data_IF_732387105201
#
_entry.id   IF_732387105201
#
_cell.length_a   1.000
_cell.length_b   1.000
_cell.length_c   1.000
_cell.angle_alpha   90.00
_cell.angle_beta   90.00
_cell.angle_gamma   90.00
#
_symmetry.space_group_name_H-M   'P 1'
#
loop_
_entity.id
_entity.type
_entity.pdbx_description
1 polymer ?
#
# COMPACT_ATOMS: atom_id res chain seq x y z
N UNK A 1 0.83 13.96 -26.24
CA UNK A 1 2.08 12.97 -26.40
C UNK A 1 2.01 12.48 -25.17
N UNK A 2 2.31 11.63 -25.38
CA UNK A 2 2.92 10.84 -23.74
C UNK A 2 4.01 11.58 -23.22
N UNK A 3 4.72 11.45 -22.25
CA UNK A 3 5.87 11.95 -22.00
C UNK A 3 6.28 10.14 -21.67
N UNK A 4 7.59 10.45 -22.32
CA UNK A 4 8.14 9.17 -21.59
C UNK A 4 8.78 9.11 -20.40
N UNK A 5 8.48 7.78 -19.56
CA UNK A 5 8.70 7.98 -18.36
C UNK A 5 9.92 7.23 -18.24
N UNK A 6 10.84 7.73 -17.25
CA UNK A 6 12.04 6.96 -16.51
C UNK A 6 11.46 5.76 -15.62
N UNK A 7 11.77 4.69 -15.72
CA UNK A 7 11.43 4.00 -14.71
C UNK A 7 13.14 3.45 -14.09
N UNK A 8 13.10 4.21 -12.91
CA UNK A 8 14.06 3.62 -12.30
C UNK A 8 14.55 1.96 -11.38
N UNK A 9 15.19 1.44 -11.43
CA UNK A 9 15.43 0.09 -10.49
C UNK A 9 16.54 0.23 -9.24
N UNK A 10 16.39 1.50 -8.86
CA UNK A 10 17.19 1.81 -7.42
C UNK A 10 16.79 3.19 -6.68
N UNK A 11 17.17 2.89 -5.37
CA UNK A 11 16.26 4.67 -4.61
C UNK A 11 16.69 5.46 -5.45
N UNK A 12 16.13 6.71 -4.87
CA UNK A 12 16.48 8.33 -5.57
C UNK A 12 17.93 8.16 -5.25
N UNK A 13 18.51 9.23 -5.75
CA UNK A 13 19.75 9.65 -5.50
C UNK A 13 19.43 11.41 -4.45
N UNK A 14 18.52 11.54 -5.41
CA UNK A 14 18.03 13.00 -3.98
C UNK A 14 17.33 12.73 -3.20
N UNK A 15 17.66 13.52 -1.73
CA UNK A 15 17.00 13.30 -0.63
C UNK A 15 15.40 13.56 -0.55
N UNK A 16 15.11 12.42 -0.27
CA UNK A 16 13.63 12.55 -0.06
C UNK A 16 12.75 12.43 1.32
N UNK A 17 11.67 12.24 1.80
CA UNK A 17 10.95 12.43 3.06
C UNK A 17 11.79 11.25 3.85
N UNK A 18 11.75 11.44 5.54
CA UNK A 18 12.31 10.74 6.24
C UNK A 18 11.09 9.05 6.04
N UNK A 19 9.99 9.62 6.00
CA UNK A 19 9.03 8.50 5.83
C UNK A 19 9.38 7.22 4.40
N UNK A 20 9.92 8.36 3.05
CA UNK A 20 10.28 7.19 2.28
C UNK A 20 11.33 6.91 1.99
N UNK A 21 12.11 7.74 2.49
CA UNK A 21 13.58 6.94 2.58
C UNK A 21 14.03 5.27 4.00
N UNK A 22 12.45 5.49 4.48
CA UNK A 22 12.50 4.53 5.67
C UNK A 22 12.25 3.34 4.79
N UNK A 23 11.30 3.37 3.89
CA UNK A 23 11.04 2.27 3.23
C UNK A 23 11.90 2.09 1.66
N UNK A 24 12.66 2.62 1.76
CA UNK A 24 13.72 2.37 0.63
C UNK A 24 15.54 1.26 1.60
N UNK A 25 15.19 2.12 3.10
CA UNK A 25 16.17 1.25 4.10
C UNK A 25 15.81 -0.35 4.16
N UNK A 26 14.38 -0.13 4.53
CA UNK A 26 13.40 -1.83 4.47
C UNK A 26 13.73 -2.68 3.47
N UNK A 27 13.30 -1.99 2.57
CA UNK A 27 13.50 -2.91 0.66
C UNK A 27 15.27 -3.24 0.59
N UNK A 28 15.92 -2.72 0.44
CA UNK A 28 17.36 -2.75 0.71
C UNK A 28 17.64 -4.05 1.81
N UNK A 29 17.48 -4.28 2.78
CA UNK A 29 18.03 -4.98 4.00
C UNK A 29 17.54 -6.51 3.58
N UNK A 30 16.40 -6.46 3.21
CA UNK A 30 15.70 -7.56 2.82
C UNK A 30 16.02 -7.84 1.28
N UNK A 31 16.76 -7.25 1.08
CA UNK A 31 17.04 -7.50 -0.83
C UNK A 31 15.82 -7.59 -1.72
N UNK A 32 14.96 -6.73 -1.64
CA UNK A 32 13.85 -6.62 -2.46
C UNK A 32 13.79 -5.79 -3.31
N UNK A 33 13.67 -6.42 -4.63
CA UNK A 33 14.30 -5.45 -6.03
C UNK A 33 12.75 -4.26 -6.21
N UNK A 34 12.89 -3.67 -7.05
CA UNK A 34 11.78 -2.61 -7.11
C UNK A 34 11.99 -1.85 -8.70
N UNK A 35 11.05 -1.90 -8.66
CA UNK A 35 11.00 -0.54 -10.17
C UNK A 35 10.41 0.56 -9.87
N UNK A 36 10.49 1.82 -10.17
CA UNK A 36 10.42 3.05 -9.45
C UNK A 36 9.90 3.91 -10.28
N UNK A 37 8.90 4.57 -10.64
CA UNK A 37 8.34 5.87 -10.95
C UNK A 37 7.51 6.92 -10.24
N UNK A 38 8.20 8.62 -10.80
CA UNK A 38 8.13 9.44 -9.67
C UNK A 38 7.16 10.34 -10.51
N UNK A 39 5.78 10.66 -9.71
CA UNK A 39 5.06 11.15 -10.13
C UNK A 39 5.09 12.76 -10.95
N UNK A 40 4.64 13.03 -11.64
CA UNK A 40 3.93 14.30 -12.37
C UNK A 40 3.15 15.33 -11.57
N UNK A 41 2.92 16.49 -11.69
CA UNK A 41 1.69 17.25 -11.06
C UNK A 41 0.66 16.74 -12.24
N UNK A 42 0.84 16.59 -13.54
CA UNK A 42 0.05 15.88 -14.53
C UNK A 42 -0.62 14.51 -14.67
N UNK A 43 0.23 13.99 -13.61
CA UNK A 43 -0.38 12.39 -13.34
C UNK A 43 -1.61 12.52 -12.30
N UNK A 44 -1.63 13.29 -11.39
CA UNK A 44 -2.77 13.35 -10.40
C UNK A 44 -4.37 13.04 -11.07
N UNK A 45 -4.80 11.67 -10.70
CA UNK A 45 -6.14 11.19 -11.06
C UNK A 45 -5.96 10.02 -12.24
N UNK A 46 -4.52 10.45 -13.10
CA UNK A 46 -4.63 9.42 -14.04
C UNK A 46 -4.07 8.22 -14.04
N UNK A 47 -4.08 7.38 -15.13
CA UNK A 47 -3.44 5.68 -15.15
C UNK A 47 -1.90 5.91 -15.82
N UNK A 48 -1.58 6.62 -15.89
CA UNK A 48 -0.51 6.57 -16.74
C UNK A 48 0.51 6.29 -16.11
N UNK A 49 1.23 6.74 -14.80
CA UNK A 49 1.94 6.02 -14.33
C UNK A 49 1.74 4.48 -13.48
N UNK A 50 0.53 3.86 -13.64
CA UNK A 50 0.12 2.53 -13.35
C UNK A 50 0.47 1.39 -14.82
N UNK A 51 0.19 2.35 -15.65
CA UNK A 51 0.43 1.71 -17.07
C UNK A 51 2.17 1.60 -17.51
N UNK A 52 2.34 2.69 -17.16
CA UNK A 52 4.03 2.49 -17.31
C UNK A 52 4.69 1.61 -17.20
N UNK A 53 4.31 1.53 -15.49
CA UNK A 53 5.02 0.25 -14.61
C UNK A 53 4.59 -1.09 -15.13
N UNK A 54 3.20 -1.03 -15.56
CA UNK A 54 2.41 -2.70 -15.95
C UNK A 54 1.87 -3.29 -14.55
N UNK A 55 1.29 -2.63 -13.82
CA UNK A 55 0.78 -2.79 -12.62
C UNK A 55 -0.92 -2.21 -12.61
N UNK A 56 -1.17 -3.50 -11.85
CA UNK A 56 -2.87 -3.10 -11.30
C UNK A 56 -2.94 -1.62 -10.34
N UNK A 57 -3.68 -0.42 -10.75
CA UNK A 57 -4.20 0.50 -9.29
C UNK A 57 -4.71 -0.10 -8.71
N UNK A 58 -4.05 0.09 -7.25
CA UNK A 58 -4.94 -0.29 -5.54
C UNK A 58 -4.93 0.64 -5.17
N UNK A 59 -5.85 0.20 -4.42
CA UNK A 59 -6.39 1.34 -3.18
C UNK A 59 -5.92 0.33 -1.79
N UNK A 60 -5.83 1.81 -0.99
CA UNK A 60 -5.22 1.02 0.59
C UNK A 60 -6.39 2.00 1.25
N UNK A 61 -7.04 1.45 2.25
CA UNK A 61 -7.75 2.12 3.14
C UNK A 61 -7.45 1.13 4.64
N UNK A 62 -7.21 2.36 5.48
CA UNK A 62 -7.31 2.23 6.66
C UNK A 62 -8.79 2.38 7.55
N UNK A 63 -9.09 1.06 7.92
CA UNK A 63 -10.66 1.45 8.00
C UNK A 63 -10.57 0.52 9.72
N UNK A 64 -11.19 0.87 10.68
CA UNK A 64 -11.65 0.77 11.66
C UNK A 64 -13.08 0.67 12.23
N UNK A 65 -13.50 0.12 13.22
CA UNK A 65 -14.41 -0.13 14.13
C UNK A 65 -15.13 0.97 14.85
N UNK A 66 -16.05 1.09 15.39
CA UNK A 66 -16.77 2.37 15.51
C UNK A 66 -16.49 2.88 17.14
N UNK A 67 -15.97 1.69 17.97
CA UNK A 67 -15.27 2.31 19.23
C UNK A 67 -13.67 2.44 19.13
N UNK A 68 -13.46 2.31 17.43
CA UNK A 68 -11.67 3.29 17.15
C UNK A 68 -10.82 2.09 17.79
N UNK A 69 -11.01 0.95 18.26
CA UNK A 69 -10.22 -0.31 19.35
C UNK A 69 -9.47 -1.19 18.12
N UNK A 70 -9.83 -1.13 16.73
CA UNK A 70 -9.59 -2.37 15.77
C UNK A 70 -9.38 -1.29 14.42
N UNK A 71 -8.36 -2.05 14.22
CA UNK A 71 -7.90 -1.02 12.74
C UNK A 71 -7.32 -2.26 11.84
N UNK A 72 -7.64 -1.91 10.66
CA UNK A 72 -7.82 -2.83 9.35
C UNK A 72 -7.33 -1.69 8.13
N UNK A 73 -6.03 -2.67 7.28
CA UNK A 73 -5.75 -2.18 6.25
C UNK A 73 -6.08 -3.06 5.23
N UNK A 74 -6.75 -2.40 4.49
CA UNK A 74 -7.66 -3.40 3.17
C UNK A 74 -6.85 -2.78 2.26
N UNK A 75 -6.46 -3.88 1.11
CA UNK A 75 -5.52 -3.60 0.26
C UNK A 75 -6.99 -4.51 -1.14
N UNK A 76 -6.82 -3.58 -2.34
CA UNK A 76 -8.14 -3.70 -3.47
C UNK A 76 -7.89 -3.08 -4.73
N UNK A 77 -8.48 -3.77 -5.76
CA UNK A 77 -7.98 -3.47 -7.22
C UNK A 77 -9.22 -1.42 -6.64
N UNK A 78 -8.00 -0.64 -7.20
CA UNK A 78 -9.01 0.78 -7.17
C UNK A 78 -10.33 0.84 -8.17
N UNK A 79 -10.21 0.08 -9.00
CA UNK A 79 -11.60 -0.06 -9.76
C UNK A 79 -13.10 -0.62 -9.28
N UNK A 80 -12.57 -1.41 -7.94
CA UNK A 80 -13.88 -2.15 -7.25
C UNK A 80 -14.33 -1.13 -6.50
N UNK A 81 -16.03 -0.71 -6.35
CA UNK A 81 -16.12 0.07 -5.18
C UNK A 81 -16.22 -0.58 -4.04
N UNK A 82 -15.30 0.23 -2.69
CA UNK A 82 -15.49 -0.29 -1.22
C UNK A 82 -16.95 -0.37 -0.76
N UNK A 83 -17.46 -1.53 -0.14
CA UNK A 83 -19.03 -1.63 0.81
C UNK A 83 -18.41 -2.32 2.13
N UNK A 84 -18.56 -1.37 2.81
CA UNK A 84 -18.00 -1.93 4.35
C UNK A 84 -19.00 -3.47 4.79
N UNK A 85 -20.41 -3.52 4.18
CA UNK A 85 -20.93 -4.22 4.78
C UNK A 85 -20.16 -5.64 4.10
N UNK A 86 -19.63 -5.65 2.77
CA UNK A 86 -19.03 -6.90 2.49
C UNK A 86 -17.90 -7.02 3.06
N UNK A 87 -17.24 -6.55 3.53
CA UNK A 87 -16.14 -7.03 4.08
C UNK A 87 -16.24 -7.51 5.45
N UNK A 88 -17.20 -6.52 6.28
CA UNK A 88 -17.88 -6.95 7.70
C UNK A 88 -18.34 -8.47 7.62
N UNK A 89 -19.14 -9.13 6.64
CA UNK A 89 -19.83 -9.85 6.62
C UNK A 89 -18.73 -11.36 6.52
N UNK A 90 -17.67 -10.83 5.43
CA UNK A 90 -16.56 -11.89 5.33
C UNK A 90 -15.71 -12.27 6.22
N UNK A 91 -15.06 -11.13 7.41
CA UNK A 91 -14.73 -10.66 8.55
C UNK A 91 -15.33 -11.29 9.75
N UNK A 92 -16.71 -11.53 10.08
CA UNK A 92 -17.85 -11.89 10.46
C UNK A 92 -17.48 -10.50 12.04
N UNK A 93 -17.50 -9.27 11.59
CA UNK A 93 -17.38 -8.07 12.46
C UNK A 93 -18.50 -7.33 12.24
N UNK A 94 -18.61 -6.41 12.83
CA UNK A 94 -19.54 -4.81 13.13
C UNK A 94 -18.78 -4.03 11.37
N UNK A 95 -19.89 -3.10 11.27
CA UNK A 95 -19.11 -2.20 9.85
C UNK A 95 -17.99 -1.63 10.62
N UNK A 96 -17.55 -1.46 9.32
CA UNK A 96 -16.61 -0.83 9.24
C UNK A 96 -16.35 1.00 8.64
N UNK A 97 -15.66 1.53 9.40
CA UNK A 97 -15.67 3.00 8.78
C UNK A 97 -14.11 3.39 8.40
N UNK A 98 -13.69 4.68 8.27
CA UNK A 98 -12.20 5.22 7.17
C UNK A 98 -11.81 5.42 9.01
N UNK A 99 -10.64 4.89 9.48
CA UNK A 99 -9.99 5.47 10.33
C UNK A 99 -9.74 7.19 10.28
N UNK A 100 -9.59 7.97 11.58
CA UNK A 100 -9.00 8.96 10.99
C UNK A 100 -7.93 9.37 10.80
N UNK A 101 -7.71 10.45 10.38
CA UNK A 101 -5.96 10.96 9.83
C UNK A 101 -4.78 10.54 10.35
N UNK A 102 -5.06 11.10 11.49
CA UNK A 102 -4.43 10.68 13.64
C UNK A 102 -4.02 9.46 13.22
N UNK A 103 -5.11 8.38 12.70
CA UNK A 103 -4.56 7.12 12.86
C UNK A 103 -3.58 6.47 12.19
N UNK A 104 -3.72 7.14 10.71
CA UNK A 104 -2.96 6.80 9.33
C UNK A 104 -1.64 7.62 10.07
N UNK A 105 -1.58 8.84 10.55
CA UNK A 105 -0.06 9.15 11.02
C UNK A 105 0.49 8.25 12.23
N UNK A 106 0.36 7.90 12.82
CA UNK A 106 0.49 6.96 14.26
C UNK A 106 0.50 5.78 13.85
N UNK A 107 -0.13 5.07 13.51
CA UNK A 107 0.02 3.49 12.57
C UNK A 107 0.72 3.21 11.48
N UNK A 108 0.60 4.00 10.56
CA UNK A 108 1.57 4.23 8.97
C UNK A 108 1.91 5.32 8.67
N UNK A 109 2.50 5.86 9.86
CA UNK A 109 3.70 7.27 9.28
C UNK A 109 3.27 7.95 7.75
N UNK A 110 1.92 7.70 7.71
CA UNK A 110 1.50 8.41 5.98
C UNK A 110 0.51 9.52 6.34
N UNK A 111 -0.15 10.46 5.44
CA UNK A 111 -1.21 11.16 5.08
C UNK A 111 -1.98 10.32 4.52
N UNK A 112 -3.40 11.30 4.71
CA UNK A 112 -4.42 11.02 3.69
C UNK A 112 -3.68 10.76 2.15
N UNK A 113 -4.25 9.70 1.43
CA UNK A 113 -4.13 9.81 0.23
C UNK A 113 -2.48 8.94 0.04
N UNK A 114 -1.88 8.60 1.00
CA UNK A 114 -0.37 8.28 0.64
C UNK A 114 -0.62 6.51 1.46
N UNK A 115 -1.89 5.83 2.14
CA UNK A 115 -1.14 4.76 2.48
C UNK A 115 -0.96 3.05 1.53
N UNK A 116 -0.43 2.74 2.65
CA UNK A 116 0.65 1.79 1.47
C UNK A 116 0.66 0.37 2.46
N UNK A 117 0.81 -0.59 2.26
CA UNK A 117 1.13 -1.88 2.86
C UNK A 117 2.84 -1.95 3.45
N UNK A 118 3.69 -1.03 2.98
CA UNK A 118 4.73 -0.66 3.24
C UNK A 118 5.13 0.06 4.36
N UNK A 119 3.81 0.63 4.96
CA UNK A 119 3.70 1.72 6.28
C UNK A 119 3.34 0.79 7.02
N UNK A 120 3.17 -0.84 6.93
CA UNK A 120 3.15 -1.73 7.69
C UNK A 120 4.54 -1.54 8.89
N UNK A 121 5.83 -1.69 8.43
CA UNK A 121 6.95 -1.35 9.17
C UNK A 121 6.94 -0.52 9.87
N UNK A 122 6.10 0.19 10.03
CA UNK A 122 5.65 1.41 11.56
C UNK A 122 5.02 0.91 12.20
N UNK A 123 4.07 -0.60 12.06
CA UNK A 123 3.03 -1.21 13.23
C UNK A 123 3.73 -1.89 13.95
N UNK A 124 4.79 -1.44 14.68
CA UNK A 124 5.73 -2.61 15.69
C UNK A 124 4.59 -3.44 16.08
N UNK A 125 3.61 -2.73 16.86
CA UNK A 125 2.71 -3.31 18.03
C UNK A 125 1.71 -4.62 17.19
N UNK A 126 1.25 -4.44 16.41
CA UNK A 126 0.89 -5.42 14.99
C UNK A 126 -0.55 -4.78 15.72
N UNK A 127 -0.83 -3.69 15.32
CA UNK A 127 -2.46 -3.39 15.53
C UNK A 127 -3.15 -3.74 14.50
N UNK A 128 -2.69 -3.20 12.83
CA UNK A 128 -3.44 -2.92 12.27
C UNK A 128 -3.59 -4.23 11.41
N UNK A 129 -4.60 -4.93 11.18
CA UNK A 129 -4.98 -6.41 10.57
C UNK A 129 -4.82 -6.01 9.31
N UNK A 130 -3.78 -6.79 8.49
CA UNK A 130 -4.24 -6.94 6.96
C UNK A 130 -4.87 -7.68 6.39
N UNK A 131 -5.88 -7.29 5.11
CA UNK A 131 -6.92 -7.62 4.28
C UNK A 131 -6.26 -7.53 3.10
N UNK A 132 -6.23 -8.59 2.10
CA UNK A 132 -5.60 -8.89 0.64
C UNK A 132 -6.83 -8.87 0.13
N UNK A 133 -7.84 -8.14 -1.31
CA UNK A 133 -8.15 -8.60 -1.73
C UNK A 133 -8.04 -9.74 -2.54
N UNK A 134 -8.64 -10.94 -2.93
CA UNK A 134 -7.71 -12.47 -4.13
C UNK A 134 -7.08 -11.87 -5.24
N UNK A 135 -7.69 -10.93 -6.21
CA UNK A 135 -7.34 -10.47 -7.15
C UNK A 135 -5.93 -9.90 -7.44
N UNK A 136 -5.64 -9.06 -6.06
CA UNK A 136 -4.21 -8.37 -5.93
C UNK A 136 -2.99 -9.79 -5.59
N UNK A 137 -3.96 -10.85 -5.23
CA UNK A 137 -3.06 -11.62 -4.94
C UNK A 137 -2.79 -12.33 -6.04
N UNK A 138 -3.18 -12.55 -7.13
CA UNK A 138 -3.51 -13.34 -8.35
C UNK A 138 -2.59 -12.33 -9.30
N UNK A 139 -1.83 -11.59 -9.01
CA UNK A 139 -0.71 -10.50 -9.74
C UNK A 139 0.33 -10.57 -9.41
N UNK A 140 1.16 -10.70 -10.49
CA UNK A 140 2.41 -11.22 -10.36
C UNK A 140 3.17 -9.92 -9.52
N UNK A 141 2.76 -9.40 -10.04
CA UNK A 141 3.46 -7.53 -9.31
C UNK A 141 2.59 -6.67 -8.53
N UNK A 142 3.15 -6.75 -7.88
CA UNK A 142 2.22 -5.19 -6.77
C UNK A 142 2.60 -3.90 -6.70
N UNK A 143 1.46 -2.82 -7.25
CA UNK A 143 1.77 -1.94 -7.11
C UNK A 143 1.50 -1.30 -5.95
N UNK A 144 3.04 -0.23 -4.84
CA UNK A 144 2.47 0.79 -4.15
C UNK A 144 3.06 1.59 -3.66
N UNK A 145 2.89 2.93 -3.21
CA UNK A 145 3.54 4.33 -2.76
C UNK A 145 4.76 3.71 -1.41
N UNK A 146 5.76 4.24 -1.72
CA UNK A 146 6.38 4.57 -0.57
C UNK A 146 6.41 5.44 0.27
N UNK A 147 4.75 5.28 0.91
CA UNK A 147 4.85 5.90 2.39
C UNK A 147 4.82 8.10 1.65
N UNK A 148 4.81 7.62 0.46
CA UNK A 148 4.43 9.23 0.20
C UNK A 148 3.77 8.71 -1.17
N UNK A 149 2.76 9.92 -1.86
CA UNK A 149 1.70 9.48 -2.92
C UNK A 149 2.42 10.46 -3.76
N UNK A 150 4.02 10.55 -4.25
CA UNK A 150 4.84 10.97 -5.12
C UNK A 150 5.69 10.36 -6.09
N UNK A 151 5.08 8.99 -5.76
CA UNK A 151 6.39 8.05 -6.25
C UNK A 151 5.36 6.83 -5.61
N UNK A 152 5.32 5.93 -7.02
CA UNK A 152 5.05 4.52 -7.28
C UNK A 152 6.28 3.55 -7.56
N UNK A 153 5.91 2.45 -6.91
CA UNK A 153 6.72 1.18 -6.80
C UNK A 153 6.02 0.16 -7.46
N UNK A 154 6.80 -0.78 -7.88
CA UNK A 154 6.17 -1.98 -8.96
C UNK A 154 7.16 -3.22 -8.26
N UNK A 155 6.75 -4.23 -7.32
CA UNK A 155 7.43 -4.97 -6.47
C UNK A 155 6.64 -6.63 -6.61
N UNK A 156 7.59 -7.50 -6.63
CA UNK A 156 6.80 -8.75 -6.80
C UNK A 156 5.75 -9.25 -5.83
N UNK A 157 4.65 -9.51 -6.39
CA UNK A 157 4.02 -10.04 -5.25
C UNK A 157 4.53 -11.19 -4.08
N UNK A 158 4.95 -11.99 -4.45
CA UNK A 158 5.83 -12.78 -3.90
C UNK A 158 6.42 -12.68 -2.54
N UNK A 159 7.57 -11.69 -3.29
CA UNK A 159 8.11 -10.61 -2.24
C UNK A 159 7.63 -9.96 -1.04
N UNK A 160 6.72 -9.15 -1.20
CA UNK A 160 5.73 -8.51 -0.89
C UNK A 160 5.01 -9.51 0.90
N UNK A 161 5.14 -10.56 0.05
CA UNK A 161 4.12 -12.04 0.61
C UNK A 161 5.18 -12.41 1.82
N UNK A 162 6.07 -12.93 1.27
CA UNK A 162 7.05 -13.69 1.68
C UNK A 162 8.25 -13.34 2.40
N UNK A 163 8.63 -12.07 1.93
CA UNK A 163 9.69 -11.35 2.76
C UNK A 163 9.35 -10.29 3.32
N UNK A 164 8.30 -9.48 3.14
CA UNK A 164 8.38 -7.87 3.80
C UNK A 164 7.21 -8.19 4.62
N UNK A 165 6.22 -8.99 4.03
CA UNK A 165 4.89 -9.27 5.59
C UNK A 165 5.71 -10.25 6.64
N UNK A 166 6.43 -10.83 6.19
CA UNK A 166 7.29 -12.18 7.27
C UNK A 166 8.69 -10.97 8.09
N UNK A 167 8.87 -10.21 7.39
CA UNK A 167 9.56 -8.74 8.68
C UNK A 167 9.12 -8.28 9.26
N UNK A 168 7.76 -7.64 8.60
CA UNK A 168 7.16 -6.87 9.74
C UNK A 168 6.02 -7.58 10.48
N UNK A 169 6.21 -9.05 10.88
CA UNK A 169 5.20 -10.11 11.38
C UNK A 169 3.33 -9.90 11.15
N UNK A 170 2.76 -9.16 9.80
CA UNK A 170 1.78 -9.05 9.77
C UNK A 170 1.57 -10.32 8.80
N UNK A 171 0.29 -10.85 9.19
CA UNK A 171 -0.50 -12.08 8.45
C UNK A 171 -1.50 -11.34 7.58
N UNK A 172 -2.08 -11.72 6.57
CA UNK A 172 -3.13 -11.13 6.11
C UNK A 172 -4.60 -12.23 6.18
N UNK A 173 -5.30 -11.51 5.99
CA UNK A 173 -6.47 -12.19 5.66
C UNK A 173 -7.13 -11.98 3.96
N UNK A 174 -7.34 -13.07 2.99
CA UNK A 174 -8.10 -13.28 1.95
C UNK A 174 -9.26 -12.56 1.87
N UNK A 175 -9.67 -11.51 1.03
CA UNK A 175 -11.35 -11.32 0.56
C UNK A 175 -11.22 -10.86 -0.25
N UNK A 176 -12.49 -10.58 -1.20
CA UNK A 176 -12.91 -10.41 -2.27
C UNK A 176 -14.49 -9.28 -1.81
N UNK A 177 -13.67 -8.31 -2.45
CA UNK A 177 -14.70 -7.06 -2.48
C UNK A 177 -15.67 -6.75 -3.74
#
# INVERSE_FOLDING_TARGET
MEMERTIYTARPEDKRSDEEEAVYDVLEELGIEFSRVDWFKEDEGSENVYNALGIMRLKNLLLCNAQKTKFYLLVMPASVPFKSNVLSKQLGTARFSFAPEENLKELLHVKPGSASILGLHNDKDKVVNLCIDERVLAEEYYGCHPCVNTTSLKIKTSDILDKFLAYTGHFYSVVRM
#
